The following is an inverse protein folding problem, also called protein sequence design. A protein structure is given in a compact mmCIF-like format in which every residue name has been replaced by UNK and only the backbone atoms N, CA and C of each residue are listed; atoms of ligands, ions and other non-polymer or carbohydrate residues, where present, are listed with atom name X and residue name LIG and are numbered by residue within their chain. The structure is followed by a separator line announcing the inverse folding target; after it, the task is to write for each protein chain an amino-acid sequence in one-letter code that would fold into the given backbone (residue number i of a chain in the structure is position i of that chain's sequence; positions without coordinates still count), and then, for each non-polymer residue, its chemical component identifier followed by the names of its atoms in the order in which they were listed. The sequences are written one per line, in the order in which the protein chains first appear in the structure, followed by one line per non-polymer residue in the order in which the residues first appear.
data_IF_933996379044
#
_entry.id   IF_933996379044
#
_cell.length_a   1.000
_cell.length_b   1.000
_cell.length_c   1.000
_cell.angle_alpha   90.00
_cell.angle_beta   90.00
_cell.angle_gamma   90.00
#
_symmetry.space_group_name_H-M   'P 1'
#
loop_
_entity.id
_entity.type
_entity.pdbx_description
1 polymer ?
#
# COMPACT_ATOMS: atom_id res chain seq x y z
N UNK A 1 -28.24 17.17 56.57
CA UNK A 1 -28.86 18.53 56.69
C UNK A 1 -29.45 18.99 55.27
N UNK A 2 -29.84 18.34 54.26
CA UNK A 2 -31.25 18.67 53.65
C UNK A 2 -31.53 19.64 53.97
N UNK A 3 -31.67 20.68 52.57
CA UNK A 3 -32.83 20.94 52.08
C UNK A 3 -32.69 21.08 50.84
N UNK A 4 -34.07 20.36 50.06
CA UNK A 4 -34.58 20.55 48.66
C UNK A 4 -35.43 22.29 48.92
N UNK A 5 -35.61 23.15 47.73
CA UNK A 5 -36.74 24.04 47.42
C UNK A 5 -36.88 23.75 45.62
N UNK A 6 -38.06 23.20 45.67
CA UNK A 6 -39.03 22.94 44.28
C UNK A 6 -38.96 24.30 43.53
N UNK A 7 -39.13 24.80 42.45
CA UNK A 7 -40.31 26.40 41.80
C UNK A 7 -40.16 25.48 39.80
N UNK A 8 -41.13 25.42 39.47
CA UNK A 8 -41.51 24.83 37.86
C UNK A 8 -41.95 26.20 37.20
N UNK A 9 -42.08 25.71 35.61
CA UNK A 9 -42.70 25.87 34.67
C UNK A 9 -42.10 27.29 33.72
N UNK A 10 -41.54 26.84 32.72
CA UNK A 10 -42.81 27.14 31.36
C UNK A 10 -42.42 26.57 30.32
N UNK A 11 -42.90 25.40 29.96
CA UNK A 11 -43.16 24.63 28.46
C UNK A 11 -43.89 25.93 26.85
N UNK A 12 -43.21 26.30 26.33
CA UNK A 12 -43.66 26.34 25.13
C UNK A 12 -43.97 25.95 23.64
N UNK A 13 -44.88 25.49 24.00
CA UNK A 13 -44.71 24.26 22.45
C UNK A 13 -45.50 25.41 21.18
N UNK A 14 -44.69 25.50 19.91
CA UNK A 14 -45.48 25.61 18.74
C UNK A 14 -45.44 24.74 18.05
N UNK A 15 -46.79 24.50 17.55
CA UNK A 15 -47.12 23.31 16.72
C UNK A 15 -46.72 24.10 14.75
N UNK A 16 -46.71 23.23 14.32
CA UNK A 16 -47.79 22.84 13.18
C UNK A 16 -46.78 22.91 11.60
N UNK A 17 -46.71 21.46 11.25
CA UNK A 17 -46.49 20.95 9.33
C UNK A 17 -46.85 20.02 9.36
N UNK A 18 -47.87 19.40 9.35
CA UNK A 18 -48.50 18.04 9.20
C UNK A 18 -48.38 17.83 7.50
N UNK A 19 -48.42 16.47 7.31
CA UNK A 19 -49.00 16.00 5.86
C UNK A 19 -48.89 14.33 6.39
N UNK A 20 -49.58 13.70 6.64
CA UNK A 20 -50.52 12.22 6.27
C UNK A 20 -51.12 12.32 4.95
N UNK A 21 -50.61 11.27 4.18
CA UNK A 21 -51.98 10.84 3.31
C UNK A 21 -51.45 9.22 3.18
N UNK A 22 -52.39 8.69 3.30
CA UNK A 22 -52.26 7.01 3.51
C UNK A 22 -51.79 5.99 2.48
N UNK A 23 -50.94 5.16 2.34
CA UNK A 23 -51.06 3.47 2.29
C UNK A 23 -52.16 3.16 0.67
N UNK A 24 -51.17 1.85 0.62
CA UNK A 24 -51.79 0.97 -0.47
C UNK A 24 -50.71 0.00 0.14
N UNK A 25 -51.32 -1.01 0.98
CA UNK A 25 -50.33 -2.44 0.89
C UNK A 25 -51.32 -3.46 -0.26
N UNK A 26 -49.81 -3.85 -0.93
CA UNK A 26 -49.85 -5.02 -1.37
C UNK A 26 -48.85 -6.13 -1.41
N UNK A 27 -48.43 -7.06 -1.46
CA UNK A 27 -47.42 -7.71 -0.88
C UNK A 27 -47.96 -9.13 -1.51
N UNK A 28 -47.01 -10.44 -2.08
CA UNK A 28 -45.58 -10.47 -2.29
C UNK A 28 -45.21 -10.82 -3.61
N UNK A 29 -43.93 -10.39 -4.33
CA UNK A 29 -43.26 -11.28 -5.03
C UNK A 29 -41.90 -10.89 -5.55
N UNK A 30 -41.01 -11.72 -5.07
CA UNK A 30 -39.95 -11.28 -5.88
C UNK A 30 -38.48 -11.48 -4.75
N UNK A 31 -37.61 -12.60 -5.04
CA UNK A 31 -36.66 -12.39 -4.11
C UNK A 31 -35.38 -11.20 -4.92
N UNK A 32 -34.91 -10.16 -4.51
CA UNK A 32 -34.16 -9.41 -5.19
C UNK A 32 -33.37 -9.84 -4.15
N UNK A 33 -31.96 -9.02 -4.19
CA UNK A 33 -30.92 -9.16 -2.86
C UNK A 33 -31.28 -8.10 -2.52
N UNK A 34 -31.11 -7.98 -0.56
CA UNK A 34 -31.22 -6.92 0.02
C UNK A 34 -29.37 -5.80 -0.40
N UNK A 35 -29.86 -4.79 -0.77
CA UNK A 35 -28.99 -4.06 -1.19
C UNK A 35 -28.60 -3.11 0.10
N UNK A 36 -27.61 -3.69 0.86
CA UNK A 36 -26.76 -3.34 1.64
C UNK A 36 -26.80 -1.75 1.86
N UNK A 37 -27.68 -0.84 2.18
CA UNK A 37 -27.36 0.73 2.03
C UNK A 37 -25.82 0.56 3.14
N UNK A 38 -24.83 1.12 2.58
CA UNK A 38 -23.81 1.77 3.41
C UNK A 38 -24.43 3.32 3.67
N UNK A 39 -24.35 3.12 5.25
CA UNK A 39 -24.63 4.65 5.57
C UNK A 39 -23.28 5.14 5.50
N UNK A 40 -23.29 6.09 4.83
CA UNK A 40 -22.69 7.35 4.79
C UNK A 40 -21.92 8.23 6.29
N UNK A 41 -21.21 7.31 6.95
CA UNK A 41 -20.26 8.38 8.01
C UNK A 41 -19.23 9.27 7.53
N UNK A 42 -18.96 10.32 8.47
CA UNK A 42 -18.77 11.71 7.64
C UNK A 42 -17.25 11.77 8.31
N UNK A 43 -16.63 13.05 7.34
CA UNK A 43 -15.13 13.95 7.77
C UNK A 43 -14.28 13.31 8.36
N UNK A 44 -13.03 13.74 8.36
CA UNK A 44 -12.04 15.04 7.34
C UNK A 44 -10.66 14.98 6.68
N UNK A 45 -10.51 15.21 5.51
CA UNK A 45 -9.75 16.15 5.20
C UNK A 45 -10.58 16.87 4.38
N UNK A 46 -10.02 18.61 4.93
CA UNK A 46 -10.58 19.57 4.47
C UNK A 46 -11.99 19.82 4.12
N UNK A 47 -13.02 19.77 4.75
CA UNK A 47 -14.15 19.64 5.00
C UNK A 47 -14.77 19.20 3.54
N UNK A 48 -14.06 18.74 2.30
CA UNK A 48 -15.13 17.64 1.42
C UNK A 48 -15.37 16.55 2.00
N UNK A 49 -16.74 16.39 0.67
CA UNK A 49 -17.65 15.27 1.03
C UNK A 49 -16.71 14.19 -0.06
N UNK A 50 -16.31 13.17 0.50
CA UNK A 50 -14.94 12.38 0.14
C UNK A 50 -15.63 11.39 -0.48
N UNK A 51 -16.11 11.05 -2.17
CA UNK A 51 -16.44 9.67 -2.66
C UNK A 51 -15.91 8.70 -2.62
N UNK A 52 -15.83 7.73 -1.72
CA UNK A 52 -15.25 6.47 -2.03
C UNK A 52 -15.45 5.72 -3.36
N UNK A 53 -14.02 6.00 -4.35
CA UNK A 53 -13.86 4.74 -5.44
C UNK A 53 -13.63 3.69 -4.87
N UNK A 54 -14.82 2.60 -5.55
CA UNK A 54 -14.76 1.21 -5.41
C UNK A 54 -14.02 0.55 -6.33
N UNK A 55 -12.62 -0.56 -6.06
CA UNK A 55 -12.30 -1.20 -7.07
C UNK A 55 -13.17 -1.65 -8.01
N UNK A 56 -12.71 -1.10 -9.16
CA UNK A 56 -13.80 -1.84 -10.37
C UNK A 56 -13.32 -3.28 -10.80
N UNK A 57 -14.98 -4.15 -10.60
CA UNK A 57 -14.56 -5.16 -10.58
C UNK A 57 -14.51 -6.23 -11.68
N UNK A 58 -14.04 -5.01 -12.97
CA UNK A 58 -14.24 -5.26 -14.47
C UNK A 58 -12.72 -5.61 -15.01
N UNK A 59 -11.67 -5.50 -13.94
CA UNK A 59 -10.29 -5.55 -13.74
C UNK A 59 -9.95 -7.04 -13.66
N UNK A 60 -9.09 -7.36 -14.80
CA UNK A 60 -8.61 -8.83 -14.69
C UNK A 60 -6.95 -8.60 -14.76
N UNK A 61 -6.55 -9.36 -12.95
CA UNK A 61 -4.91 -9.50 -13.20
C UNK A 61 -5.03 -10.34 -12.95
N UNK A 62 -5.01 -11.86 -13.89
CA UNK A 62 -4.73 -13.17 -13.48
C UNK A 62 -3.82 -13.15 -14.68
N UNK A 63 -3.29 -12.66 -15.51
CA UNK A 63 -2.18 -12.61 -16.43
C UNK A 63 -1.09 -12.76 -15.75
N UNK A 64 -1.24 -11.54 -14.81
CA UNK A 64 -0.25 -11.11 -13.78
C UNK A 64 0.03 -12.04 -13.10
N UNK A 65 -0.51 -12.69 -12.60
CA UNK A 65 -0.25 -13.79 -11.55
C UNK A 65 0.49 -14.83 -12.38
N UNK A 66 -0.04 -14.85 -13.82
CA UNK A 66 0.88 -16.05 -14.76
C UNK A 66 2.31 -15.83 -15.07
N UNK A 67 2.29 -14.81 -14.94
CA UNK A 67 4.51 -14.01 -15.34
C UNK A 67 4.65 -13.92 -13.86
N UNK A 68 3.97 -13.77 -12.67
CA UNK A 68 4.92 -14.28 -11.25
C UNK A 68 5.00 -15.33 -10.92
N UNK A 69 4.32 -16.27 -11.44
CA UNK A 69 4.49 -17.69 -11.47
C UNK A 69 5.76 -18.46 -11.75
N UNK A 70 6.09 -17.59 -12.75
CA UNK A 70 7.96 -17.67 -13.32
C UNK A 70 8.78 -17.72 -12.10
N UNK A 71 8.46 -16.95 -11.17
CA UNK A 71 9.62 -16.47 -10.41
C UNK A 71 9.64 -18.06 -9.48
N UNK A 72 11.25 -18.09 -8.84
CA UNK A 72 11.31 -19.00 -8.32
C UNK A 72 10.70 -18.76 -6.44
N UNK A 73 9.59 -20.10 -6.10
CA UNK A 73 8.82 -19.55 -4.43
C UNK A 73 7.40 -18.93 -5.03
N UNK A 74 7.15 -19.11 -6.19
CA UNK A 74 5.64 -17.78 -6.99
C UNK A 74 5.46 -19.29 -7.61
N UNK A 75 5.24 -20.20 -7.72
CA UNK A 75 4.84 -21.25 -8.65
C UNK A 75 3.51 -21.36 -8.55
N UNK A 76 2.61 -21.31 -7.18
CA UNK A 76 1.34 -21.67 -6.67
C UNK A 76 0.50 -20.46 -7.31
N UNK A 77 0.73 -19.33 -7.68
CA UNK A 77 0.35 -18.16 -7.90
C UNK A 77 -0.08 -18.45 -9.47
N UNK A 78 0.38 -19.50 -10.16
CA UNK A 78 -0.07 -19.67 -11.37
C UNK A 78 -2.02 -20.05 -11.42
N UNK A 79 -2.20 -20.38 -10.75
CA UNK A 79 -3.45 -20.89 -10.66
C UNK A 79 -4.00 -20.55 -9.04
N UNK A 80 -3.84 -19.23 -8.89
CA UNK A 80 -4.23 -18.47 -7.13
C UNK A 80 -5.55 -17.62 -8.03
N UNK A 81 -6.37 -17.61 -7.18
CA UNK A 81 -7.36 -16.06 -6.92
C UNK A 81 -7.04 -15.75 -6.93
N UNK A 82 -7.40 -14.32 -7.36
CA UNK A 82 -7.09 -12.89 -6.85
C UNK A 82 -8.45 -11.95 -6.46
N UNK A 83 -8.43 -11.12 -5.33
CA UNK A 83 -9.18 -10.53 -4.93
C UNK A 83 -9.08 -9.31 -4.67
N UNK A 84 -9.75 -7.95 -5.57
CA UNK A 84 -9.61 -6.80 -5.31
C UNK A 84 -9.52 -6.38 -3.88
N UNK A 85 -8.58 -5.29 -2.90
CA UNK A 85 -8.81 -5.34 -1.23
C UNK A 85 -9.04 -3.80 -1.73
N UNK A 86 -8.54 -2.81 -2.42
CA UNK A 86 -9.20 -1.58 -2.18
C UNK A 86 -7.87 -0.36 -3.02
N UNK A 87 -8.80 0.61 -3.51
CA UNK A 87 -7.64 1.39 -4.32
C UNK A 87 -6.65 2.13 -3.42
N UNK A 88 -5.96 2.37 -3.45
CA UNK A 88 -4.91 3.47 -2.93
C UNK A 88 -4.24 4.57 -3.51
N UNK A 89 -4.46 5.76 -2.90
CA UNK A 89 -4.57 6.89 -3.81
C UNK A 89 -3.35 7.42 -4.01
N UNK A 90 -3.13 8.51 -4.28
CA UNK A 90 -2.03 9.75 -3.65
C UNK A 90 -2.93 10.67 -2.85
N UNK A 91 -2.41 12.04 -2.17
CA UNK A 91 -2.34 12.89 -1.73
C UNK A 91 -3.23 13.77 -2.54
N UNK A 92 -3.44 13.84 -3.81
CA UNK A 92 -5.06 14.31 -4.52
C UNK A 92 -6.14 13.79 -4.38
N UNK A 93 -6.05 12.36 -3.54
CA UNK A 93 -7.19 11.36 -3.39
C UNK A 93 -7.30 10.73 -5.02
N UNK A 94 -6.62 11.37 -6.36
CA UNK A 94 -6.24 10.35 -7.15
C UNK A 94 -5.92 8.26 -7.01
N UNK A 95 -6.46 8.00 -7.44
CA UNK A 95 -6.71 6.73 -7.36
C UNK A 95 -5.20 5.97 -8.57
N UNK A 96 -3.87 5.65 -7.30
CA UNK A 96 -3.02 5.66 -8.24
C UNK A 96 -2.26 4.41 -8.28
N UNK A 97 -3.02 3.38 -7.47
CA UNK A 97 -2.63 1.81 -6.96
C UNK A 97 -3.70 0.86 -7.07
N UNK A 98 -3.86 0.04 -7.59
CA UNK A 98 -5.00 -1.43 -6.30
C UNK A 98 -4.18 -2.14 -5.93
N UNK A 99 -4.47 -2.27 -4.48
CA UNK A 99 -3.87 -3.40 -3.52
C UNK A 99 -4.63 -5.13 -3.86
N UNK A 100 -4.05 -5.76 -3.80
CA UNK A 100 -4.57 -7.18 -4.12
C UNK A 100 -4.31 -7.94 -3.51
N UNK A 101 -5.22 -8.87 -2.84
CA UNK A 101 -4.59 -10.23 -2.31
C UNK A 101 -4.70 -11.74 -3.44
N UNK A 102 -3.92 -11.90 -3.47
CA UNK A 102 -3.59 -13.62 -3.66
C UNK A 102 -3.72 -14.77 -2.83
N UNK A 103 -4.51 -15.46 -3.18
CA UNK A 103 -5.41 -16.57 -2.33
C UNK A 103 -5.36 -18.10 -3.46
N UNK A 104 -5.76 -19.10 -2.62
CA UNK A 104 -5.67 -20.16 -3.21
C UNK A 104 -6.65 -21.50 -1.83
N UNK A 105 -8.02 -21.48 -3.03
CA UNK A 105 -8.57 -22.14 -1.76
C UNK A 105 -8.89 -21.29 -0.07
N UNK A 106 -9.04 -20.16 -0.22
CA UNK A 106 -9.43 -19.34 0.95
C UNK A 106 -7.72 -18.94 1.62
N UNK A 107 -6.97 -19.45 1.19
CA UNK A 107 -5.73 -19.30 2.27
C UNK A 107 -4.96 -18.31 1.68
N UNK A 108 -4.37 -17.37 2.28
CA UNK A 108 -3.35 -15.86 1.61
C UNK A 108 -2.06 -16.48 1.17
N UNK A 109 -1.79 -16.49 -0.27
CA UNK A 109 -0.52 -16.54 -0.17
C UNK A 109 0.34 -15.40 -0.49
N UNK A 110 -0.41 -14.57 -0.25
CA UNK A 110 0.47 -13.22 -0.79
C UNK A 110 -0.42 -11.76 -1.16
N UNK A 111 0.31 -10.72 -1.56
CA UNK A 111 0.01 -9.68 -2.40
C UNK A 111 0.24 -8.91 -3.38
N UNK A 112 -0.53 -8.46 -4.46
CA UNK A 112 0.46 -7.39 -5.68
C UNK A 112 -0.34 -6.01 -5.48
N UNK A 113 0.68 -5.37 -6.01
CA UNK A 113 -0.10 -4.21 -6.32
C UNK A 113 0.29 -3.58 -7.44
N UNK A 114 -0.57 -2.88 -8.38
CA UNK A 114 -1.12 -2.82 -9.84
C UNK A 114 -1.04 -1.35 -9.80
N UNK A 115 -1.07 -0.84 -11.08
CA UNK A 115 -1.78 0.37 -12.03
C UNK A 115 -3.15 0.09 -11.33
N UNK A 116 -4.04 1.31 -11.68
CA UNK A 116 -5.23 1.67 -11.55
C UNK A 116 -6.33 0.76 -12.45
N UNK A 117 -5.46 0.34 -13.81
CA UNK A 117 -6.11 -0.29 -15.05
C UNK A 117 -5.89 -1.76 -14.80
N UNK A 118 -5.15 -2.37 -13.58
CA UNK A 118 -4.97 -3.66 -13.62
C UNK A 118 -3.29 -4.34 -14.63
N UNK A 119 -2.74 -3.44 -15.59
CA UNK A 119 -2.26 -3.74 -16.61
C UNK A 119 -0.90 -4.10 -16.41
N UNK A 120 -0.33 -3.08 -14.99
CA UNK A 120 1.04 -3.22 -14.82
C UNK A 120 1.25 -3.23 -13.55
N UNK A 121 2.29 -4.27 -12.64
CA UNK A 121 2.53 -4.12 -11.67
C UNK A 121 3.59 -3.57 -11.18
N UNK A 122 3.40 -2.61 -10.00
CA UNK A 122 3.87 -2.00 -8.93
C UNK A 122 5.43 -2.92 -8.30
N UNK A 123 4.30 -3.93 -7.50
CA UNK A 123 5.19 -4.60 -6.40
C UNK A 123 4.11 -5.76 -5.78
N UNK A 124 5.19 -7.15 -5.90
CA UNK A 124 4.16 -8.68 -5.17
C UNK A 124 5.22 -8.98 -4.40
N UNK A 125 4.25 -9.78 -3.53
CA UNK A 125 4.98 -10.19 -2.41
C UNK A 125 4.13 -11.21 -1.65
N UNK A 126 5.47 -12.63 -1.09
CA UNK A 126 4.64 -13.35 0.05
C UNK A 126 3.57 -13.09 1.38
N UNK A 127 4.25 -11.59 1.66
CA UNK A 127 3.92 -11.33 2.91
C UNK A 127 2.47 -11.09 2.60
N UNK A 128 1.90 -11.49 3.86
CA UNK A 128 0.14 -11.08 4.23
C UNK A 128 0.10 -10.01 3.61
N UNK A 129 -1.25 -9.96 3.41
CA UNK A 129 -2.07 -8.44 2.89
C UNK A 129 -2.00 -7.49 3.77
N UNK A 130 -2.12 -6.52 3.56
CA UNK A 130 -1.57 -5.06 4.46
C UNK A 130 -2.62 -4.95 5.22
N UNK A 131 -3.41 -4.87 6.40
CA UNK A 131 -4.52 -4.67 6.85
C UNK A 131 -3.84 -3.84 8.05
N UNK A 132 -5.27 -2.66 8.60
CA UNK A 132 -5.07 -1.60 9.66
C UNK A 132 -4.55 -2.51 11.08
N UNK A 133 -3.96 -2.13 12.30
CA UNK A 133 -3.79 -2.91 13.20
C UNK A 133 -5.64 -2.64 14.10
N UNK A 134 -5.71 -3.69 14.95
CA UNK A 134 -6.80 -3.51 16.14
C UNK A 134 -8.57 -3.18 15.02
N UNK A 135 -8.96 -2.36 15.88
CA UNK A 135 -10.31 -2.11 15.65
C UNK A 135 -10.27 -1.01 15.12
N UNK A 136 -9.23 -0.39 14.69
CA UNK A 136 -9.17 1.28 13.79
C UNK A 136 -9.61 0.89 12.79
N UNK A 137 -10.35 2.22 12.59
CA UNK A 137 -11.34 2.66 11.21
C UNK A 137 -10.38 3.41 10.02
N UNK A 138 -9.77 3.28 9.14
CA UNK A 138 -9.51 3.58 7.81
C UNK A 138 -10.56 5.26 8.12
N UNK A 139 -9.96 5.83 7.16
CA UNK A 139 -10.85 7.52 6.76
C UNK A 139 -10.95 6.82 5.27
N UNK A 140 -12.07 6.61 4.50
CA UNK A 140 -12.50 6.12 3.36
C UNK A 140 -11.97 5.93 2.38
N UNK A 141 -11.59 7.12 2.16
CA UNK A 141 -9.57 7.40 1.08
C UNK A 141 -8.77 7.44 1.29
N UNK A 142 -8.28 7.03 2.49
CA UNK A 142 -7.39 7.29 3.35
C UNK A 142 -5.83 5.93 3.52
N UNK A 143 -6.30 5.37 2.37
CA UNK A 143 -5.26 4.11 2.01
C UNK A 143 -4.13 4.71 0.87
N UNK A 144 -3.38 4.96 0.83
CA UNK A 144 -2.37 5.49 0.65
C UNK A 144 -0.93 4.58 0.01
N UNK A 145 -0.80 4.67 -1.52
CA UNK A 145 0.38 3.89 -1.82
C UNK A 145 2.35 5.31 -1.57
N UNK A 146 2.76 5.21 -0.53
CA UNK A 146 3.63 6.01 -0.06
C UNK A 146 5.10 5.57 -0.79
N UNK A 147 5.19 5.10 -1.54
CA UNK A 147 6.21 4.22 -2.47
C UNK A 147 6.48 2.91 -1.98
N UNK A 148 7.82 2.16 -2.63
CA UNK A 148 8.02 0.50 -2.79
C UNK A 148 8.25 0.31 -0.94
N UNK A 149 7.13 -0.92 -0.99
CA UNK A 149 6.71 -1.59 0.07
C UNK A 149 6.10 -1.00 1.45
N UNK A 150 5.85 0.28 0.88
CA UNK A 150 4.94 1.24 1.77
C UNK A 150 3.79 1.15 2.03
N UNK A 151 2.64 0.90 1.95
CA UNK A 151 1.25 0.93 1.66
C UNK A 151 1.26 1.86 3.61
N UNK A 152 -0.01 2.57 3.73
CA UNK A 152 0.09 3.23 4.16
C UNK A 152 -1.95 3.58 4.45
N UNK A 153 -2.36 3.47 6.18
CA UNK A 153 -3.52 4.74 5.71
C UNK A 153 -3.49 5.72 6.93
N UNK A 154 -4.47 6.45 6.27
CA UNK A 154 -4.98 7.43 7.62
C UNK A 154 -6.33 6.93 8.67
N UNK A 155 -6.05 7.02 9.62
CA UNK A 155 -7.10 6.81 10.44
C UNK A 155 -7.71 7.79 11.45
N UNK A 156 -9.10 7.89 12.16
CA UNK A 156 -9.37 9.17 12.28
C UNK A 156 -8.76 8.67 14.13
N UNK A 157 -7.84 9.93 14.29
CA UNK A 157 -6.87 9.69 15.59
C UNK A 157 -7.99 10.47 16.75
N UNK A 158 -7.60 10.53 18.07
CA UNK A 158 -8.52 11.80 19.23
C UNK A 158 -7.89 13.35 18.91
N UNK A 159 -6.54 13.27 18.34
CA UNK A 159 -6.44 14.60 18.18
C UNK A 159 -6.24 14.84 16.15
N UNK A 160 -6.87 14.45 15.80
CA UNK A 160 -6.90 14.29 14.37
C UNK A 160 -6.74 13.61 13.29
N UNK A 161 -6.44 13.31 12.02
CA UNK A 161 -6.09 11.94 11.69
C UNK A 161 -4.93 11.96 11.56
N UNK A 162 -4.16 10.51 12.08
CA UNK A 162 -3.16 10.00 11.99
C UNK A 162 -2.60 9.01 11.14
N UNK A 163 -1.57 8.87 10.43
CA UNK A 163 -1.28 8.21 9.25
C UNK A 163 -0.23 6.64 10.09
N UNK A 164 -0.63 5.47 9.34
CA UNK A 164 -0.65 4.45 9.89
C UNK A 164 0.76 3.78 8.66
N UNK A 165 1.48 3.19 9.11
CA UNK A 165 2.63 1.68 8.30
C UNK A 165 1.55 0.58 8.27
N UNK A 166 1.06 0.35 7.24
CA UNK A 166 0.32 -0.94 6.93
C UNK A 166 1.07 -2.42 6.98
N UNK A 167 2.13 -2.05 6.75
CA UNK A 167 3.01 -3.24 7.04
C UNK A 167 3.67 -3.51 8.63
N UNK A 168 4.17 -2.34 8.92
CA UNK A 168 4.20 -2.40 10.29
C UNK A 168 3.48 -2.28 11.50
N UNK A 169 2.01 -2.11 11.24
CA UNK A 169 1.44 -1.60 12.00
C UNK A 169 1.86 -0.21 13.20
N UNK A 170 2.87 0.62 12.59
CA UNK A 170 3.30 1.63 13.30
C UNK A 170 2.73 3.17 12.78
N UNK A 171 2.30 3.44 13.55
CA UNK A 171 1.60 5.36 13.50
C UNK A 171 3.41 6.12 12.78
N UNK A 172 3.31 6.68 11.95
CA UNK A 172 4.00 7.75 11.40
C UNK A 172 3.69 8.93 11.58
N UNK A 173 5.09 9.83 11.56
CA UNK A 173 4.67 11.43 11.59
C UNK A 173 4.04 12.02 10.72
N UNK A 174 2.45 12.52 11.23
CA UNK A 174 1.50 13.16 10.23
C UNK A 174 2.53 13.90 9.05
N UNK A 175 2.27 13.78 7.48
CA UNK A 175 3.25 14.70 6.71
C UNK A 175 2.72 14.57 5.33
N UNK A 176 3.17 15.76 4.20
CA UNK A 176 2.68 15.38 3.08
C UNK A 176 3.23 14.33 2.59
N UNK A 177 2.74 13.58 1.95
CA UNK A 177 3.10 11.82 1.02
C UNK A 177 3.61 12.93 -0.30
N UNK A 178 4.85 12.03 -0.99
CA UNK A 178 4.92 12.45 -2.19
C UNK A 178 4.52 10.79 -3.24
N UNK A 179 3.77 11.60 -4.08
CA UNK A 179 3.15 10.64 -5.28
C UNK A 179 4.39 9.76 -5.83
N UNK A 180 4.77 8.87 -4.94
CA UNK A 180 6.03 7.64 -5.15
C UNK A 180 5.34 6.66 -6.14
N UNK A 181 3.98 6.73 -6.62
CA UNK A 181 3.89 5.71 -7.59
C UNK A 181 4.12 6.48 -8.81
N UNK A 182 4.97 6.05 -10.02
CA UNK A 182 4.87 6.15 -11.21
C UNK A 182 3.15 6.14 -11.72
N UNK A 183 2.73 7.41 -12.54
CA UNK A 183 1.93 7.31 -13.49
C UNK A 183 1.61 6.06 -14.39
N UNK A 184 2.99 5.35 -14.94
CA UNK A 184 2.76 4.51 -15.78
C UNK A 184 3.97 3.30 -15.28
N UNK A 185 4.25 2.27 -15.22
CA UNK A 185 4.90 1.51 -15.24
C UNK A 185 4.70 0.34 -16.43
N UNK A 186 5.96 -0.03 -17.15
CA UNK A 186 5.50 -0.53 -18.49
C UNK A 186 4.56 -2.29 -17.94
N UNK A 187 3.56 -2.36 -19.08
CA UNK A 187 2.89 -3.31 -18.80
C UNK A 187 3.72 -4.71 -18.29
N UNK A 188 3.72 -5.81 -18.02
CA UNK A 188 4.51 -7.34 -18.62
C UNK A 188 3.59 -7.35 -19.74
N UNK A 189 4.65 -7.71 -20.42
CA UNK A 189 4.53 -8.65 -22.29
C UNK A 189 4.50 -9.49 -21.81
N UNK A 190 2.72 -10.17 -21.90
CA UNK A 190 1.83 -11.40 -22.01
C UNK A 190 2.66 -12.37 -23.01
N UNK A 191 4.00 -12.13 -23.12
CA UNK A 191 4.25 -13.76 -23.90
C UNK A 191 3.84 -14.81 -23.86
N UNK A 192 3.24 -15.77 -24.31
CA UNK A 192 2.71 -17.03 -23.68
C UNK A 192 3.65 -18.55 -23.71
N UNK A 193 5.10 -17.68 -24.02
CA UNK A 193 6.36 -18.74 -23.98
C UNK A 193 6.49 -18.87 -22.11
N UNK A 194 6.80 -19.79 -21.37
CA UNK A 194 7.41 -20.60 -20.25
C UNK A 194 8.54 -20.19 -20.09
N UNK A 195 8.76 -18.67 -19.71
CA UNK A 195 10.46 -17.97 -20.11
C UNK A 195 10.15 -18.07 -18.45
N UNK A 196 11.32 -18.99 -17.76
CA UNK A 196 11.76 -18.54 -16.37
C UNK A 196 12.13 -17.59 -16.20
N UNK A 197 11.97 -16.83 -15.33
CA UNK A 197 12.15 -15.43 -14.64
C UNK A 197 14.09 -15.62 -14.65
N UNK A 198 14.90 -14.58 -15.11
CA UNK A 198 16.48 -14.95 -15.04
C UNK A 198 16.37 -14.42 -13.24
N UNK A 199 17.08 -14.88 -12.49
CA UNK A 199 17.25 -14.28 -11.47
C UNK A 199 18.63 -14.10 -11.00
N UNK A 200 18.90 -12.77 -10.80
CA UNK A 200 20.45 -12.29 -10.31
C UNK A 200 20.57 -11.96 -8.77
N UNK A 201 21.50 -13.18 -7.40
CA UNK A 201 21.52 -12.77 -6.35
C UNK A 201 22.49 -11.54 -6.68
N UNK A 202 21.88 -10.48 -5.35
CA UNK A 202 23.02 -9.39 -4.95
C UNK A 202 23.74 -9.45 -3.84
N UNK A 203 25.04 -8.97 -3.47
CA UNK A 203 25.97 -8.45 -2.62
C UNK A 203 24.95 -8.30 -1.18
N UNK A 204 25.11 -9.12 -0.13
CA UNK A 204 24.03 -8.96 0.95
C UNK A 204 24.92 -7.97 2.06
N UNK A 205 24.16 -7.30 2.63
CA UNK A 205 24.04 -6.28 3.47
C UNK A 205 23.92 -7.13 5.30
N UNK A 206 24.75 -6.65 5.74
CA UNK A 206 24.36 -7.02 6.97
C UNK A 206 24.58 -6.23 8.07
N UNK A 207 23.22 -5.43 8.53
CA UNK A 207 23.04 -4.57 9.29
C UNK A 207 23.04 -5.21 11.48
N UNK A 208 24.30 -4.00 12.20
CA UNK A 208 24.24 -4.16 13.47
C UNK A 208 22.66 -3.67 14.05
N UNK A 209 22.81 -3.79 15.60
CA UNK A 209 21.47 -3.40 16.00
C UNK A 209 21.28 -2.36 16.10
N UNK A 210 22.61 -1.25 16.16
CA UNK A 210 22.79 0.08 16.04
C UNK A 210 22.36 0.76 15.22
N UNK A 211 22.26 0.02 13.78
CA UNK A 211 21.59 0.85 12.70
C UNK A 211 20.21 0.85 12.66
N UNK A 212 19.65 0.13 13.43
CA UNK A 212 18.00 0.07 13.37
C UNK A 212 17.18 1.59 13.21
N UNK A 213 17.91 2.23 14.71
CA UNK A 213 17.03 3.51 14.47
C UNK A 213 17.60 4.73 12.92
N UNK A 214 18.35 4.14 12.51
CA UNK A 214 19.05 4.96 11.91
C UNK A 214 18.43 4.88 10.21
N UNK A 215 18.29 3.48 9.83
CA UNK A 215 17.75 3.13 8.18
C UNK A 215 16.43 3.63 8.24
N UNK A 216 15.58 4.00 8.79
CA UNK A 216 13.89 4.32 8.76
C UNK A 216 13.91 5.99 9.22
N UNK A 217 15.32 6.79 8.97
CA UNK A 217 15.33 8.17 9.28
C UNK A 217 15.92 8.81 8.64
N UNK A 218 17.25 9.31 10.06
CA UNK A 218 18.26 10.00 9.06
C UNK A 218 19.61 9.79 7.97
N UNK A 219 19.77 8.26 8.30
CA UNK A 219 20.38 7.65 7.12
C UNK A 219 20.23 7.47 5.50
N UNK A 220 18.79 7.67 5.65
CA UNK A 220 18.11 7.78 4.02
C UNK A 220 18.57 9.40 3.71
N UNK A 221 18.56 9.98 4.92
CA UNK A 221 18.33 11.53 4.77
C UNK A 221 19.93 11.65 4.15
N UNK A 222 20.90 11.18 4.79
CA UNK A 222 22.21 11.86 4.93
C UNK A 222 22.59 10.85 3.47
N UNK A 223 22.61 9.45 3.04
CA UNK A 223 22.73 9.32 1.71
C UNK A 223 22.35 9.81 0.30
N UNK A 224 20.77 10.51 0.29
CA UNK A 224 20.55 11.48 -0.61
C UNK A 224 21.32 12.80 -0.57
N UNK A 225 21.83 13.31 0.94
CA UNK A 225 22.59 14.77 1.04
C UNK A 225 23.50 14.91 0.73
N UNK A 226 24.25 13.64 0.42
CA UNK A 226 26.35 13.77 0.36
C UNK A 226 26.68 13.45 -0.77
N UNK A 227 27.05 14.64 -0.82
CA UNK A 227 27.92 14.78 -2.63
C UNK A 227 28.80 13.56 -2.48
N UNK A 228 28.65 12.76 -3.69
CA UNK A 228 29.45 11.65 -3.67
C UNK A 228 29.73 10.33 -2.93
N UNK A 229 27.96 10.08 -2.79
CA UNK A 229 27.76 8.91 -2.54
C UNK A 229 27.73 7.82 -3.21
N UNK A 230 27.85 7.92 -4.47
CA UNK A 230 27.36 6.87 -5.69
C UNK A 230 26.01 6.75 -5.92
N UNK A 231 25.18 7.10 -5.40
CA UNK A 231 24.08 6.83 -5.92
C UNK A 231 23.34 6.77 -7.14
N UNK A 232 23.03 6.16 -7.68
CA UNK A 232 22.56 5.70 -9.02
C UNK A 232 20.86 5.81 -8.87
N UNK A 233 20.02 6.21 -9.93
CA UNK A 233 18.66 6.08 -10.16
C UNK A 233 18.48 4.50 -9.99
N UNK A 234 17.66 3.71 -9.30
CA UNK A 234 17.44 2.23 -9.59
C UNK A 234 16.80 1.87 -11.21
N UNK A 235 16.49 2.58 -12.22
CA UNK A 235 16.31 2.15 -13.37
C UNK A 235 17.77 1.87 -14.09
N UNK A 236 18.94 2.92 -13.91
CA UNK A 236 20.29 2.85 -14.43
C UNK A 236 21.07 1.61 -13.33
N UNK A 237 20.72 1.46 -12.29
CA UNK A 237 21.54 0.18 -11.63
C UNK A 237 20.95 -0.98 -12.15
N UNK A 238 19.74 -1.24 -12.58
CA UNK A 238 18.42 -2.31 -12.85
C UNK A 238 19.57 -2.52 -14.46
N UNK A 239 20.26 -1.67 -14.89
CA UNK A 239 20.78 -1.91 -16.22
C UNK A 239 22.71 -2.42 -16.30
N UNK A 240 22.34 -2.73 -14.79
CA UNK A 240 24.13 -3.61 -14.72
C UNK A 240 23.82 -4.77 -14.88
N UNK A 241 24.49 -5.80 -15.38
CA UNK A 241 24.89 -7.17 -15.23
C UNK A 241 24.98 -7.99 -13.74
N UNK A 242 26.03 -7.56 -13.25
CA UNK A 242 26.38 -7.68 -12.01
C UNK A 242 26.52 -6.44 -10.99
N UNK A 243 25.69 -6.39 -9.92
CA UNK A 243 26.64 -5.55 -8.83
C UNK A 243 27.62 -5.93 -8.25
N UNK A 244 28.37 -5.10 -8.10
CA UNK A 244 29.89 -5.34 -7.68
C UNK A 244 29.86 -5.21 -6.28
N UNK A 245 28.81 -4.61 -5.60
CA UNK A 245 28.83 -3.92 -4.32
C UNK A 245 27.69 -3.90 -3.65
N UNK A 246 27.55 -4.08 -2.47
CA UNK A 246 26.05 -4.19 -1.89
C UNK A 246 25.45 -2.87 -1.88
N UNK A 247 24.28 -2.74 -2.18
CA UNK A 247 23.15 -1.83 -2.55
C UNK A 247 21.73 -1.52 -1.78
N UNK A 248 21.65 -0.89 -1.12
CA UNK A 248 20.46 -0.10 -0.71
C UNK A 248 19.67 0.62 -1.51
N UNK A 249 18.12 0.82 -1.94
CA UNK A 249 17.00 1.16 -1.90
C UNK A 249 16.58 2.62 -0.68
N UNK A 250 17.17 3.78 -1.24
CA UNK A 250 16.90 4.94 -0.77
C UNK A 250 16.03 5.84 -0.89
N UNK A 251 14.59 6.24 -0.28
CA UNK A 251 14.20 7.37 -0.68
C UNK A 251 13.04 8.29 0.58
N UNK A 252 12.77 9.10 0.18
CA UNK A 252 12.10 10.20 0.98
C UNK A 252 10.83 9.90 1.48
N UNK A 253 10.06 9.05 1.72
CA UNK A 253 9.03 8.56 1.69
C UNK A 253 7.49 9.09 2.53
N UNK A 254 8.21 10.09 3.34
CA UNK A 254 7.30 11.30 3.82
C UNK A 254 8.28 12.64 3.84
N UNK A 255 7.83 13.58 3.15
CA UNK A 255 8.91 14.36 2.94
C UNK A 255 9.36 15.11 4.23
N UNK A 256 10.84 15.34 4.46
CA UNK A 256 11.69 15.76 5.63
C UNK A 256 11.36 15.07 6.68
N UNK A 257 10.64 14.01 7.42
CA UNK A 257 10.04 13.25 7.85
C UNK A 257 10.76 11.82 8.30
N UNK A 258 10.80 10.84 7.05
CA UNK A 258 10.63 9.99 6.89
C UNK A 258 11.45 9.30 5.63
N UNK A 259 12.52 8.43 5.98
CA UNK A 259 13.37 8.16 4.65
C UNK A 259 13.42 6.34 5.13
N UNK A 260 13.21 5.98 3.96
CA UNK A 260 13.42 4.66 3.95
C UNK A 260 14.33 4.52 3.21
N UNK A 261 14.95 2.84 3.70
CA UNK A 261 16.27 2.40 3.25
C UNK A 261 15.83 1.20 3.26
N UNK A 262 15.92 0.35 2.02
CA UNK A 262 15.81 -1.45 1.74
C UNK A 262 16.84 -2.10 1.20
N UNK A 263 17.30 -3.00 1.76
CA UNK A 263 18.40 -3.98 1.30
C UNK A 263 17.92 -4.35 -0.39
N UNK A 264 18.64 -4.28 -1.00
CA UNK A 264 18.51 -5.27 -2.14
C UNK A 264 18.94 -5.93 -2.20
N UNK A 265 18.42 -7.15 -2.50
CA UNK A 265 18.88 -8.84 -2.48
C UNK A 265 19.22 -9.64 -3.65
N UNK A 266 18.02 -9.43 -4.51
CA UNK A 266 17.76 -9.88 -5.62
C UNK A 266 17.32 -9.45 -6.62
N UNK A 267 17.59 -9.23 -8.06
CA UNK A 267 17.53 -8.88 -9.62
C UNK A 267 16.98 -10.10 -10.23
N UNK A 268 15.54 -9.21 -10.26
CA UNK A 268 14.39 -10.57 -10.94
C UNK A 268 14.26 -9.69 -12.83
N UNK A 269 14.48 -10.09 -13.78
CA UNK A 269 13.73 -9.96 -15.24
C UNK A 269 12.80 -11.01 -15.50
N UNK A 270 11.30 -10.02 -15.53
CA UNK A 270 10.37 -11.19 -15.85
C UNK A 270 10.26 -10.62 -17.23
N UNK A 271 10.60 -9.85 -17.91
CA UNK A 271 9.88 -9.81 -19.04
C UNK A 271 11.42 -8.92 -19.79
N UNK A 272 11.89 -8.67 -21.18
CA UNK A 272 13.01 -7.82 -21.29
C UNK A 272 12.88 -6.35 -20.73
N UNK A 273 11.55 -5.76 -20.92
CA UNK A 273 11.11 -4.58 -20.80
C UNK A 273 10.62 -4.68 -19.11
N UNK A 274 10.93 -5.48 -18.26
CA UNK A 274 10.47 -5.72 -17.05
C UNK A 274 11.21 -6.19 -15.36
N UNK A 275 12.41 -5.03 -15.18
CA UNK A 275 12.64 -5.71 -13.99
C UNK A 275 12.01 -5.36 -12.65
N UNK A 276 12.60 -6.38 -11.84
CA UNK A 276 12.36 -6.15 -10.35
C UNK A 276 13.16 -6.49 -9.17
N UNK A 277 13.06 -5.57 -8.20
CA UNK A 277 14.27 -5.84 -7.27
C UNK A 277 13.66 -6.26 -6.07
N UNK A 278 13.89 -7.62 -5.51
CA UNK A 278 13.44 -8.39 -3.80
C UNK A 278 14.41 -7.27 -3.22
N UNK A 279 13.71 -6.25 -2.07
CA UNK A 279 14.18 -5.64 -1.35
C UNK A 279 13.50 -6.33 0.17
N UNK A 280 14.36 -6.16 0.85
CA UNK A 280 13.34 -6.72 2.26
C UNK A 280 13.84 -5.67 3.34
N UNK A 281 13.32 -5.39 4.68
CA UNK A 281 13.74 -4.37 5.77
C UNK A 281 14.76 -4.94 6.35
N UNK A 282 15.77 -3.73 6.37
CA UNK A 282 17.31 -4.99 7.25
C UNK A 282 16.61 -4.86 8.92
N UNK A 283 15.85 -4.24 9.21
CA UNK A 283 15.63 -4.79 10.99
C UNK A 283 13.83 -5.12 10.78
N UNK A 284 13.53 -6.11 9.96
CA UNK A 284 12.38 -6.87 10.04
C UNK A 284 11.86 -7.68 11.49
N UNK A 285 11.57 -7.52 12.28
CA UNK A 285 11.10 -8.30 13.33
C UNK A 285 10.61 -9.29 13.40
N UNK A 286 10.30 -9.64 12.78
CA UNK A 286 9.35 -11.40 12.28
C UNK A 286 9.71 -11.53 11.09
N UNK A 287 9.17 -13.15 10.54
CA UNK A 287 9.74 -13.92 9.51
C UNK A 287 9.34 -13.28 8.63
N UNK A 288 7.42 -12.85 8.54
CA UNK A 288 6.60 -12.40 7.70
C UNK A 288 7.01 -11.13 6.96
N UNK A 289 7.92 -10.20 7.92
CA UNK A 289 8.66 -9.13 7.55
C UNK A 289 9.87 -9.55 6.89
N UNK A 290 10.09 -10.10 6.85
CA UNK A 290 11.77 -11.13 6.22
C UNK A 290 11.42 -10.95 4.80
N UNK A 291 10.30 -11.54 4.56
CA UNK A 291 9.85 -11.48 3.14
C UNK A 291 10.17 -11.04 2.65
N UNK A 292 10.66 -11.08 0.84
CA UNK A 292 11.14 -10.13 0.33
C UNK A 292 9.44 -9.74 -0.64
N UNK A 293 9.71 -7.81 -0.98
CA UNK A 293 8.71 -7.13 -1.37
C UNK A 293 10.04 -7.46 -2.96
N UNK A 294 8.64 -7.60 -4.03
CA UNK A 294 9.42 -7.46 -5.17
C UNK A 294 8.84 -6.15 -5.63
N UNK A 295 9.69 -5.26 -6.13
CA UNK A 295 9.46 -3.66 -6.81
C UNK A 295 10.28 -3.52 -7.58
N UNK A 296 9.15 -3.20 -8.68
CA UNK A 296 9.75 -2.65 -10.59
C UNK A 296 10.97 -1.79 -10.01
N UNK A 297 11.59 -2.00 -11.14
CA UNK A 297 13.07 -1.10 -10.83
C UNK A 297 12.66 0.16 -11.54
N UNK A 298 11.48 0.54 -12.40
CA UNK A 298 11.41 2.10 -13.03
C UNK A 298 10.64 2.91 -11.91
N UNK A 299 10.63 2.17 -10.57
CA UNK A 299 9.86 3.02 -9.57
C UNK A 299 11.31 4.49 -9.33
N UNK A 300 10.60 5.51 -9.33
CA UNK A 300 12.12 7.00 -9.26
C UNK A 300 12.68 6.85 -8.21
N UNK A 301 13.35 6.39 -7.69
CA UNK A 301 14.21 6.04 -6.39
C UNK A 301 15.57 5.59 -6.74
N UNK A 302 16.65 6.10 -5.82
CA UNK A 302 18.33 6.18 -5.93
C UNK A 302 18.62 4.59 -4.96
N UNK A 303 19.09 4.01 -5.77
CA UNK A 303 20.16 2.50 -5.49
C UNK A 303 21.73 3.31 -4.94
N UNK A 304 21.93 3.10 -3.63
CA UNK A 304 23.25 3.49 -3.02
C UNK A 304 23.71 2.36 -2.55
N UNK A 305 25.05 2.69 -3.31
CA UNK A 305 26.34 1.62 -2.90
C UNK A 305 26.56 1.96 -0.81
N UNK A 306 26.58 0.53 -0.42
CA UNK A 306 26.70 0.10 0.98
C UNK A 306 28.45 0.39 1.39
N UNK A 307 28.89 1.32 1.21
CA UNK A 307 30.78 1.33 1.75
C UNK A 307 30.81 0.66 2.81
N UNK A 308 31.51 -0.48 2.85
CA UNK A 308 31.85 -1.72 3.94
C UNK A 308 32.97 -0.67 4.78
N UNK A 309 32.21 -0.95 6.37
CA UNK A 309 33.35 -0.33 7.05
C UNK A 309 34.27 -0.63 7.03
#
# INVERSE_FOLDING_TARGET
MKNMVWSACMISVMMVGSSVVSGTMVSPKGNSPVAVSVLDEQRVMDGQTVTVTPVDSSLDVHPLLGVVASVPGFEDWGSADVAAVRNLHDREGAVNAVLWRVQTGGKALGYLVTTPDGQSLYEFSRRPTPELPGDEQAIPNGYLYGGPALQLAYVQGQQGPQLYNLMSGEELPSGELLNRVPDKLPALALEKKQQSAAVTALPEIVHGEDDAVYATGLYGKMKLGEQGTGGVPLQEFAKQTEAAEPAEMVYDAIPDKLFVALNLQQKITLTPEATYFGVTDPFALNDAQRQPVYVNAEFPVTAVPVRGK
#
